data_IF_975610001981
#
_entry.id   IF_975610001981
#
_cell.length_a   1.000
_cell.length_b   1.000
_cell.length_c   1.000
_cell.angle_alpha   90.00
_cell.angle_beta   90.00
_cell.angle_gamma   90.00
#
_symmetry.space_group_name_H-M   'P 1'
#
loop_
_entity.id
_entity.type
_entity.pdbx_description
1 polymer ?
#
# COMPACT_ATOMS: atom_id res chain seq x y z
N UNK A 1 -6.18 -13.66 10.54
CA UNK A 1 -5.10 -13.31 10.94
C UNK A 1 -4.64 -12.21 12.33
N UNK A 2 -4.48 -12.91 13.40
CA UNK A 2 -4.13 -11.70 14.26
C UNK A 2 -3.09 -10.72 14.04
N UNK A 3 -3.20 -9.14 14.45
CA UNK A 3 -2.99 -8.27 13.78
C UNK A 3 -1.54 -7.94 14.38
N UNK A 4 -1.30 -8.37 15.35
CA UNK A 4 0.14 -8.65 16.08
C UNK A 4 0.68 -10.01 15.62
N UNK A 5 1.05 -10.86 14.63
CA UNK A 5 1.20 -11.39 14.03
C UNK A 5 3.11 -11.75 14.08
N UNK A 6 3.00 -10.48 13.08
CA UNK A 6 4.21 -10.11 12.26
C UNK A 6 4.82 -9.05 13.64
N UNK A 7 4.49 -8.19 13.99
CA UNK A 7 4.72 -7.38 15.34
C UNK A 7 5.88 -8.39 16.58
N UNK A 8 5.30 -9.62 17.10
CA UNK A 8 5.62 -9.90 18.16
C UNK A 8 6.43 -10.99 17.22
N UNK A 9 7.16 -10.90 16.23
CA UNK A 9 8.25 -12.12 15.73
C UNK A 9 9.56 -11.25 15.36
N UNK A 10 10.86 -11.52 15.54
CA UNK A 10 11.88 -11.05 15.25
C UNK A 10 12.40 -11.02 14.06
N UNK A 11 11.48 -12.02 13.32
CA UNK A 11 12.16 -12.17 11.85
C UNK A 11 10.47 -12.87 11.23
N UNK A 12 9.96 -11.67 10.59
CA UNK A 12 8.67 -12.10 9.76
C UNK A 12 8.47 -13.06 9.49
N UNK A 13 7.94 -14.23 8.91
CA UNK A 13 8.12 -14.96 8.14
C UNK A 13 6.37 -14.86 7.31
N UNK A 14 6.33 -15.33 6.30
CA UNK A 14 4.77 -15.90 5.29
C UNK A 14 4.40 -17.08 5.65
N UNK A 15 3.36 -16.86 6.18
CA UNK A 15 2.54 -18.16 6.45
C UNK A 15 2.11 -19.08 5.46
N UNK A 16 2.14 -18.30 4.20
CA UNK A 16 1.58 -19.18 3.19
C UNK A 16 2.93 -20.14 2.47
N UNK A 17 4.24 -19.60 2.64
CA UNK A 17 5.18 -20.16 1.39
C UNK A 17 6.46 -20.26 2.99
N UNK A 18 6.63 -19.44 3.94
CA UNK A 18 7.82 -19.58 5.20
C UNK A 18 8.54 -18.53 4.54
N UNK A 19 8.87 -17.72 3.29
CA UNK A 19 9.68 -17.21 2.81
C UNK A 19 9.98 -15.62 4.17
N UNK A 20 10.99 -15.27 4.35
CA UNK A 20 11.23 -14.00 4.95
C UNK A 20 11.28 -12.85 4.62
N UNK A 21 11.33 -12.62 3.08
CA UNK A 21 11.51 -11.67 2.15
C UNK A 21 9.79 -11.49 2.37
N UNK A 22 10.00 -10.23 2.99
CA UNK A 22 8.00 -9.57 3.29
C UNK A 22 8.50 -7.80 3.13
N UNK A 23 7.76 -6.86 2.38
CA UNK A 23 8.13 -5.72 2.25
C UNK A 23 6.86 -5.15 2.60
N UNK A 24 6.91 -3.94 2.88
CA UNK A 24 5.25 -3.24 3.70
C UNK A 24 5.31 -2.19 2.15
N UNK A 25 3.89 -1.99 2.06
CA UNK A 25 3.12 -1.34 0.80
C UNK A 25 1.90 -1.26 1.13
N UNK A 26 1.95 0.61 0.64
CA UNK A 26 0.98 1.22 1.09
C UNK A 26 -0.48 0.74 0.37
N UNK A 27 -1.66 -0.09 1.01
CA UNK A 27 -2.93 -0.59 0.49
C UNK A 27 -3.44 0.51 -0.16
N UNK A 28 -3.15 1.60 -1.31
CA UNK A 28 -4.07 2.84 -2.26
C UNK A 28 -5.03 2.06 -2.54
N UNK A 29 -6.21 1.75 -2.39
CA UNK A 29 -7.20 1.22 -3.16
C UNK A 29 -7.54 2.31 -4.29
N UNK A 30 -6.68 1.61 -5.80
CA UNK A 30 -6.83 2.35 -6.81
C UNK A 30 -8.09 2.70 -7.63
N UNK A 31 -9.43 2.45 -6.94
CA UNK A 31 -10.59 2.45 -6.79
C UNK A 31 -11.22 4.26 -6.38
N UNK A 32 -10.46 4.36 -5.41
CA UNK A 32 -10.22 5.67 -4.41
C UNK A 32 -9.76 6.80 -5.30
N UNK A 33 -8.70 6.48 -5.54
CA UNK A 33 -7.59 7.86 -6.47
C UNK A 33 -8.42 7.77 -7.87
N UNK A 34 -8.99 6.72 -8.63
CA UNK A 34 -9.95 6.81 -9.97
C UNK A 34 -11.38 7.74 -9.33
N UNK A 35 -11.69 7.22 -8.36
CA UNK A 35 -12.82 8.20 -8.57
C UNK A 35 -12.73 9.74 -8.02
N UNK A 36 -11.67 10.30 -7.16
CA UNK A 36 -11.18 11.38 -6.56
C UNK A 36 -10.92 12.19 -8.01
N UNK A 37 -10.12 11.80 -8.90
CA UNK A 37 -9.49 12.06 -10.55
C UNK A 37 -10.88 12.50 -11.29
N UNK A 38 -11.74 11.35 -11.38
CA UNK A 38 -13.03 11.59 -12.05
C UNK A 38 -13.92 13.13 -11.60
N UNK A 39 -14.08 12.68 -9.86
CA UNK A 39 -14.81 14.01 -9.72
C UNK A 39 -13.74 15.28 -10.11
N UNK A 40 -12.84 15.66 -10.03
CA UNK A 40 -11.73 16.86 -10.51
C UNK A 40 -12.10 17.09 -12.08
N UNK A 41 -12.09 16.00 -12.70
CA UNK A 41 -12.38 16.27 -14.29
C UNK A 41 -13.36 16.50 -14.28
N UNK A 42 -14.46 16.47 -14.07
CA UNK A 42 -15.98 16.88 -14.33
C UNK A 42 -16.27 18.55 -13.52
N UNK A 43 -15.62 18.53 -12.70
CA UNK A 43 -15.85 19.47 -11.74
C UNK A 43 -14.51 20.68 -12.29
N UNK A 44 -13.67 20.58 -12.76
CA UNK A 44 -12.62 21.51 -13.48
C UNK A 44 -13.24 22.48 -14.64
N UNK A 45 -14.30 22.61 -15.46
CA UNK A 45 -14.85 23.16 -16.51
C UNK A 45 -15.56 24.16 -16.16
N UNK A 46 -16.20 23.98 -14.88
CA UNK A 46 -17.47 24.66 -14.13
C UNK A 46 -16.88 26.08 -13.23
N UNK A 47 -15.52 25.24 -12.80
CA UNK A 47 -14.54 25.97 -11.57
C UNK A 47 -13.65 26.78 -11.56
N UNK A 48 -13.47 26.68 -13.05
CA UNK A 48 -12.60 27.21 -13.99
C UNK A 48 -10.68 27.07 -13.11
N UNK A 49 -10.92 25.86 -12.35
CA UNK A 49 -9.86 25.20 -11.91
C UNK A 49 -9.59 25.17 -9.90
N UNK A 50 -10.67 26.07 -9.87
CA UNK A 50 -10.57 26.10 -8.28
C UNK A 50 -10.97 24.78 -7.21
N UNK A 51 -11.41 23.62 -8.21
CA UNK A 51 -11.76 22.53 -8.04
C UNK A 51 -10.31 21.46 -7.65
N UNK A 52 -9.26 21.53 -8.53
CA UNK A 52 -7.97 21.04 -8.35
C UNK A 52 -7.79 21.38 -7.09
N UNK A 53 -7.51 22.35 -6.01
CA UNK A 53 -7.31 22.58 -4.82
C UNK A 53 -8.06 21.43 -4.05
N UNK A 54 -9.32 21.71 -3.94
CA UNK A 54 -9.95 20.69 -2.96
C UNK A 54 -10.07 19.20 -3.49
N UNK A 55 -9.44 18.70 -4.73
CA UNK A 55 -9.30 17.63 -5.34
C UNK A 55 -7.86 17.39 -4.21
N UNK A 56 -7.10 18.10 -4.84
CA UNK A 56 -5.52 17.90 -4.03
C UNK A 56 -5.16 17.60 -2.46
N UNK A 57 -6.25 18.59 -1.63
CA UNK A 57 -6.19 17.91 -0.67
C UNK A 57 -7.28 17.43 0.05
N UNK A 58 -8.32 16.71 -0.65
CA UNK A 58 -8.65 15.30 -0.61
C UNK A 58 -7.84 14.40 -0.62
N UNK A 59 -6.93 14.14 -1.86
CA UNK A 59 -5.99 13.10 -2.05
C UNK A 59 -4.70 12.88 -1.07
N UNK A 60 -4.18 13.91 -0.76
CA UNK A 60 -3.47 14.36 0.27
C UNK A 60 -4.02 13.61 2.12
N UNK A 61 -5.37 13.89 2.21
CA UNK A 61 -6.60 13.53 3.01
C UNK A 61 -6.54 11.79 2.83
N UNK A 62 -6.63 11.30 1.45
CA UNK A 62 -6.82 10.00 1.91
C UNK A 62 -5.36 9.10 2.04
N UNK A 63 -4.17 9.87 1.02
CA UNK A 63 -2.87 9.11 1.58
C UNK A 63 -2.22 8.90 2.36
N UNK A 64 -2.82 10.09 3.49
CA UNK A 64 -2.29 10.27 5.12
C UNK A 64 -3.27 8.79 5.76
N UNK A 65 -4.58 8.67 5.53
CA UNK A 65 -5.66 7.68 5.79
C UNK A 65 -5.45 6.01 5.25
N UNK A 66 -4.66 5.92 4.27
CA UNK A 66 -4.65 4.71 3.63
C UNK A 66 -3.41 3.91 5.05
N UNK A 67 -4.03 2.67 5.19
CA UNK A 67 -2.96 2.03 5.80
C UNK A 67 -1.91 1.11 5.32
N UNK A 68 -1.25 0.82 5.53
CA UNK A 68 0.17 -0.31 5.29
C UNK A 68 -0.50 -1.52 5.33
N UNK A 69 0.66 -2.62 4.20
CA UNK A 69 0.02 -3.77 4.28
C UNK A 69 1.38 -4.57 4.19
N UNK A 70 1.25 -5.76 4.03
CA UNK A 70 2.22 -5.98 3.97
C UNK A 70 2.21 -7.57 2.91
N UNK A 71 3.12 -7.49 1.81
CA UNK A 71 3.09 -8.33 0.65
C UNK A 71 4.30 -9.27 0.82
N UNK A 72 4.11 -10.29 0.66
CA UNK A 72 5.43 -11.54 0.19
C UNK A 72 6.35 -11.52 -1.07
N UNK A 73 7.47 -11.35 -1.75
CA UNK A 73 8.18 -10.98 -2.77
C UNK A 73 7.59 -12.44 -3.43
N UNK A 74 7.63 -13.86 -2.40
CA UNK A 74 7.73 -15.33 -3.50
C UNK A 74 6.28 -15.10 -3.94
N UNK A 75 5.05 -15.36 -3.11
CA UNK A 75 3.93 -15.88 -3.17
C UNK A 75 2.88 -14.76 -3.57
N UNK A 76 3.66 -13.48 -3.56
CA UNK A 76 2.79 -12.40 -3.80
C UNK A 76 1.37 -12.64 -2.69
N UNK A 77 1.44 -13.09 -1.99
CA UNK A 77 0.01 -13.17 -0.44
C UNK A 77 0.15 -11.51 -0.01
N UNK A 78 -0.81 -11.21 -0.01
CA UNK A 78 -1.14 -9.71 0.80
C UNK A 78 -2.02 -9.68 2.00
N UNK A 79 -1.90 -9.27 2.64
CA UNK A 79 -1.78 -9.22 4.42
C UNK A 79 -2.32 -8.04 4.67
N UNK A 80 -3.56 -7.87 4.52
CA UNK A 80 -3.89 -5.87 5.05
C UNK A 80 -4.55 -5.95 6.67
N UNK A 81 -4.53 -5.11 6.88
CA UNK A 81 -4.86 -4.61 8.53
C UNK A 81 -3.91 -4.99 9.59
N UNK A 82 -2.57 -5.78 9.27
CA UNK A 82 -1.79 -6.13 10.01
C UNK A 82 -0.69 -4.98 10.94
N UNK A 83 -0.34 -5.05 11.36
CA UNK A 83 0.62 -3.95 12.56
C UNK A 83 1.67 -4.41 11.84
N UNK A 84 2.24 -3.79 10.95
CA UNK A 84 3.53 -3.21 10.37
C UNK A 84 4.88 -3.14 10.98
N UNK A 85 5.35 -3.55 11.32
CA UNK A 85 6.85 -3.77 12.19
C UNK A 85 7.74 -2.85 12.06
N UNK A 86 8.21 -1.77 12.31
CA UNK A 86 9.27 -0.73 12.05
C UNK A 86 10.81 -1.22 11.23
N UNK A 87 10.76 -2.44 11.36
CA UNK A 87 12.13 -2.91 11.13
C UNK A 87 11.80 -3.89 9.77
N UNK A 88 10.41 -3.25 8.97
CA UNK A 88 10.09 -3.95 7.66
C UNK A 88 10.61 -2.90 6.46
N UNK A 89 11.43 -3.64 5.76
CA UNK A 89 11.80 -2.51 4.87
C UNK A 89 10.68 -2.24 3.27
N UNK A 90 10.54 -1.27 3.28
CA UNK A 90 10.13 -0.86 1.73
C UNK A 90 10.46 -2.03 0.93
N UNK A 91 9.55 -1.67 -0.17
CA UNK A 91 10.07 -2.85 -1.82
C UNK A 91 11.15 -2.34 -2.53
N UNK A 92 11.83 -3.32 -1.91
CA UNK A 92 13.01 -3.34 -3.09
C UNK A 92 13.23 -4.07 -4.45
N UNK A 93 13.82 -3.39 -5.62
CA UNK A 93 13.43 -3.79 -6.93
C UNK A 93 14.33 -5.11 -7.20
N UNK A 94 15.55 -4.98 -6.50
CA UNK A 94 16.59 -5.90 -6.60
C UNK A 94 15.94 -7.09 -6.02
N UNK A 95 15.14 -7.58 -4.53
CA UNK A 95 14.91 -8.22 -4.15
C UNK A 95 13.50 -8.84 -5.25
N UNK A 96 12.91 -8.09 -5.53
CA UNK A 96 11.87 -8.24 -6.32
C UNK A 96 12.22 -9.36 -7.88
N UNK A 97 13.19 -8.53 -8.67
CA UNK A 97 14.10 -9.64 -9.67
C UNK A 97 14.45 -10.97 -9.15
N UNK A 98 15.18 -10.97 -8.23
CA UNK A 98 15.57 -12.19 -7.75
C UNK A 98 14.56 -13.30 -8.16
N UNK A 99 13.53 -12.98 -7.22
CA UNK A 99 12.04 -14.04 -7.10
C UNK A 99 11.56 -13.88 -8.42
N UNK A 100 11.57 -13.46 -9.80
CA UNK A 100 11.02 -13.82 -10.72
C UNK A 100 11.84 -14.82 -11.97
N UNK A 101 13.49 -15.20 -11.06
CA UNK A 101 13.84 -15.92 -12.36
C UNK A 101 13.91 -17.19 -11.65
N UNK A 102 12.83 -17.40 -10.57
CA UNK A 102 12.80 -18.65 -9.88
C UNK A 102 11.15 -19.46 -10.06
#
# INVERSE_FOLDING_TARGET
MKKDYFTNQKLPSCPECGCKDLYKKKDFNQALGCFVILIGAVFVPITYGISLVIVFLFDLFLYKKVKDSIECYKCKAEFKDVDVPPLLKDFDHHTAEMYEVD
#
